data_IF_958174894051
#
_entry.id   IF_958174894051
#
_cell.length_a   1.000
_cell.length_b   1.000
_cell.length_c   1.000
_cell.angle_alpha   90.00
_cell.angle_beta   90.00
_cell.angle_gamma   90.00
#
_symmetry.space_group_name_H-M   'P 1'
#
loop_
_entity.id
_entity.type
_entity.pdbx_description
1 polymer ?
#
# COMPACT_ATOMS: atom_id res chain seq x y z
N UNK A 1 58.06 -22.34 16.38
CA UNK A 1 56.90 -23.24 14.70
C UNK A 1 57.36 -24.30 14.19
N UNK A 2 55.98 -25.29 14.36
CA UNK A 2 56.54 -26.22 13.39
C UNK A 2 55.82 -25.64 11.93
N UNK A 3 56.14 -26.06 10.68
CA UNK A 3 55.56 -26.04 9.61
C UNK A 3 54.13 -26.43 9.86
N UNK A 4 53.55 -27.61 10.10
CA UNK A 4 52.19 -27.51 10.53
C UNK A 4 51.33 -26.30 11.00
N UNK A 5 52.19 -25.99 12.37
CA UNK A 5 51.38 -24.73 13.14
C UNK A 5 51.17 -23.31 12.46
N UNK A 6 52.17 -22.84 11.29
CA UNK A 6 52.12 -22.03 10.44
C UNK A 6 51.01 -22.16 9.21
N UNK A 7 50.42 -23.45 8.83
CA UNK A 7 49.45 -23.98 7.92
C UNK A 7 48.10 -23.78 8.77
N UNK A 8 48.30 -23.72 10.10
CA UNK A 8 47.07 -23.95 10.98
C UNK A 8 46.72 -22.35 10.92
N UNK A 9 47.66 -21.52 11.33
CA UNK A 9 47.00 -20.01 11.27
C UNK A 9 46.95 -19.39 10.13
N UNK A 10 47.78 -20.07 9.17
CA UNK A 10 47.02 -19.77 7.71
C UNK A 10 45.55 -19.56 7.42
N UNK A 11 45.39 -20.66 7.82
CA UNK A 11 43.75 -21.11 7.28
C UNK A 11 42.83 -20.30 8.76
N UNK A 12 43.35 -20.57 9.77
CA UNK A 12 42.26 -20.05 10.79
C UNK A 12 42.66 -18.36 9.93
N UNK A 13 43.48 -17.28 9.92
CA UNK A 13 43.24 -15.85 9.26
C UNK A 13 42.51 -16.00 7.96
N UNK A 14 42.68 -17.04 6.95
CA UNK A 14 41.38 -17.19 6.01
C UNK A 14 40.05 -17.29 6.02
N UNK A 15 39.83 -18.00 7.33
CA UNK A 15 38.49 -18.53 7.39
C UNK A 15 37.83 -17.50 8.37
N UNK A 16 39.06 -16.35 9.22
CA UNK A 16 38.36 -15.47 9.65
C UNK A 16 38.24 -14.02 8.52
N UNK A 17 38.52 -14.03 7.72
CA UNK A 17 38.19 -12.52 6.94
C UNK A 17 37.31 -13.58 6.08
N UNK A 18 37.07 -14.85 5.54
CA UNK A 18 35.85 -14.90 4.83
C UNK A 18 34.48 -15.07 5.77
N UNK A 19 34.60 -15.56 6.81
CA UNK A 19 33.85 -14.77 7.59
C UNK A 19 33.43 -13.63 7.91
N UNK A 20 34.30 -12.67 7.87
CA UNK A 20 33.84 -11.42 7.67
C UNK A 20 33.52 -10.50 6.50
N UNK A 21 34.19 -11.57 5.45
CA UNK A 21 33.59 -11.05 3.91
C UNK A 21 31.99 -11.58 4.22
N UNK A 22 31.28 -12.85 4.42
CA UNK A 22 30.39 -13.28 4.06
C UNK A 22 29.11 -12.16 5.41
N UNK A 23 29.75 -11.90 6.47
CA UNK A 23 29.08 -10.84 7.25
C UNK A 23 28.91 -9.55 6.59
N UNK A 24 29.87 -9.20 5.70
CA UNK A 24 29.54 -7.82 4.84
C UNK A 24 28.80 -8.35 3.92
N UNK A 25 28.82 -9.13 2.75
CA UNK A 25 27.35 -9.76 2.06
C UNK A 25 26.28 -9.63 2.92
N UNK A 26 25.79 -9.94 4.29
CA UNK A 26 24.90 -10.00 4.97
C UNK A 26 24.01 -9.11 5.30
N UNK A 27 24.70 -7.88 5.61
CA UNK A 27 24.46 -6.73 6.10
C UNK A 27 23.83 -5.81 4.83
N UNK A 28 24.14 -6.50 3.61
CA UNK A 28 24.01 -5.45 2.41
C UNK A 28 22.80 -6.24 1.38
N UNK A 29 21.44 -6.49 2.89
CA UNK A 29 20.48 -6.55 2.57
C UNK A 29 19.91 -5.24 2.40
N UNK A 30 19.76 -4.93 1.10
CA UNK A 30 18.95 -3.58 1.29
C UNK A 30 17.83 -3.60 1.93
N UNK A 31 17.95 -2.64 2.63
CA UNK A 31 16.18 -2.15 2.72
C UNK A 31 15.71 -1.34 1.57
N UNK A 32 14.55 -1.62 0.87
CA UNK A 32 14.51 -1.47 -0.01
C UNK A 32 14.26 -0.02 -0.29
N UNK A 33 14.98 0.79 -1.14
CA UNK A 33 15.18 2.32 -1.27
C UNK A 33 13.71 2.39 -1.47
N UNK A 34 12.98 2.83 -1.21
CA UNK A 34 11.73 3.34 -1.25
C UNK A 34 11.68 5.12 -1.57
N UNK A 35 11.35 5.64 -2.92
CA UNK A 35 11.09 7.02 -3.13
C UNK A 35 9.35 7.40 -3.58
N UNK A 36 9.04 8.39 -3.37
CA UNK A 36 8.14 8.72 -3.62
C UNK A 36 7.57 9.23 -4.74
N UNK A 37 7.03 8.75 -5.74
CA UNK A 37 6.30 8.62 -7.15
C UNK A 37 4.97 9.38 -7.22
N UNK A 38 4.21 9.12 -6.07
CA UNK A 38 2.53 10.04 -6.17
C UNK A 38 2.64 10.46 -5.03
N UNK A 39 2.09 11.41 -4.86
CA UNK A 39 1.89 12.17 -3.14
C UNK A 39 0.03 13.06 -3.74
N UNK A 40 -0.81 12.72 -2.82
CA UNK A 40 -1.95 13.55 -3.00
C UNK A 40 -3.00 13.81 -1.41
N UNK A 41 -2.96 14.95 -1.66
CA UNK A 41 -3.59 15.11 -0.27
C UNK A 41 -5.56 15.55 -1.00
N UNK A 42 -6.18 15.02 0.28
CA UNK A 42 -7.60 14.93 0.15
C UNK A 42 -7.54 16.13 1.23
N UNK A 43 -9.32 16.70 1.60
CA UNK A 43 -9.75 17.36 2.65
C UNK A 43 -9.82 16.59 4.09
N UNK A 44 -10.16 17.31 4.70
CA UNK A 44 -10.41 16.07 6.11
C UNK A 44 -11.82 16.62 6.83
N UNK A 45 -12.36 15.41 7.24
CA UNK A 45 -13.90 15.19 7.69
C UNK A 45 -14.66 15.49 6.48
N UNK A 46 -14.65 15.12 5.46
CA UNK A 46 -15.21 15.03 3.97
C UNK A 46 -16.22 13.72 3.70
N UNK A 47 -15.73 12.57 4.90
CA UNK A 47 -16.25 11.57 4.83
C UNK A 47 -17.54 10.87 5.17
N UNK A 48 -18.78 12.14 4.58
CA UNK A 48 -19.93 12.32 4.39
C UNK A 48 -20.58 12.12 2.64
N UNK A 49 -19.80 11.75 1.83
CA UNK A 49 -20.52 10.96 0.37
C UNK A 49 -20.74 12.79 -0.41
N UNK A 50 -22.19 12.30 -0.58
CA UNK A 50 -22.35 13.51 -1.36
C UNK A 50 -22.34 14.81 -0.72
N UNK A 51 -21.90 14.85 0.71
CA UNK A 51 -22.20 15.92 1.84
C UNK A 51 -23.68 16.27 2.74
N UNK A 52 -24.16 14.67 2.71
CA UNK A 52 -25.53 14.75 3.44
C UNK A 52 -25.30 13.02 4.06
N UNK A 53 -24.23 12.68 4.15
CA UNK A 53 -24.85 11.07 4.61
C UNK A 53 -24.24 11.48 5.99
N UNK A 54 -24.64 10.56 7.02
CA UNK A 54 -24.73 9.64 8.26
C UNK A 54 -24.64 8.58 8.68
N UNK A 55 -23.46 8.50 9.37
CA UNK A 55 -22.76 7.16 9.73
C UNK A 55 -24.20 6.25 10.32
N UNK A 56 -23.96 4.99 10.23
CA UNK A 56 -25.04 4.31 10.80
C UNK A 56 -25.00 4.31 12.66
N UNK A 57 -26.39 3.83 13.27
CA UNK A 57 -26.34 4.36 14.86
C UNK A 57 -25.64 4.03 15.67
N UNK A 58 -25.02 2.64 15.25
CA UNK A 58 -24.56 1.32 15.89
C UNK A 58 -23.29 2.37 16.70
N UNK A 59 -23.36 2.07 17.81
CA UNK A 59 -21.94 2.12 18.57
C UNK A 59 -20.64 3.01 17.87
N UNK A 60 -20.38 1.18 16.94
CA UNK A 60 -18.52 1.12 16.47
C UNK A 60 -18.82 1.89 15.56
N UNK A 61 -19.68 2.88 14.91
CA UNK A 61 -19.11 3.81 14.10
C UNK A 61 -19.01 5.06 14.83
N UNK A 62 -19.00 5.26 16.28
CA UNK A 62 -19.38 6.68 17.02
C UNK A 62 -17.94 6.33 17.93
N UNK A 63 -17.04 5.31 17.65
CA UNK A 63 -15.53 5.10 18.53
C UNK A 63 -14.64 6.31 18.20
N UNK A 64 -15.02 7.07 17.24
CA UNK A 64 -13.83 8.08 16.81
C UNK A 64 -14.75 8.57 15.50
N UNK A 65 -14.73 10.10 15.27
CA UNK A 65 -14.67 10.82 14.51
C UNK A 65 -13.76 10.17 12.95
N UNK A 66 -14.48 10.48 11.82
CA UNK A 66 -13.65 10.49 10.53
C UNK A 66 -13.04 9.00 9.91
N UNK A 67 -14.24 7.89 10.74
CA UNK A 67 -13.44 6.81 10.16
C UNK A 67 -13.20 6.12 8.85
N UNK A 68 -14.11 6.91 7.60
CA UNK A 68 -14.09 6.42 6.51
C UNK A 68 -13.11 7.93 5.43
N UNK A 69 -12.63 8.71 6.12
CA UNK A 69 -11.88 9.98 5.88
C UNK A 69 -10.34 10.14 5.18
N UNK A 70 -10.27 9.51 4.05
CA UNK A 70 -8.91 9.64 3.50
C UNK A 70 -8.19 10.95 3.32
N UNK A 71 -7.52 11.25 4.26
CA UNK A 71 -6.93 12.84 4.16
C UNK A 71 -5.40 12.68 3.27
N UNK A 72 -4.70 11.49 2.81
CA UNK A 72 -3.85 11.32 1.94
C UNK A 72 -3.89 9.67 0.85
N UNK A 73 -2.97 9.64 -0.20
CA UNK A 73 -2.78 8.85 -0.97
C UNK A 73 -1.04 8.98 -1.25
N UNK A 74 -0.07 8.44 -0.76
CA UNK A 74 1.00 8.36 -1.15
C UNK A 74 1.82 7.21 -1.66
N UNK A 75 2.58 7.34 -3.16
CA UNK A 75 3.01 5.82 -3.34
C UNK A 75 4.40 6.15 -3.76
N UNK A 76 4.79 5.04 -3.12
CA UNK A 76 6.53 5.22 -3.10
C UNK A 76 6.60 3.70 -4.01
N UNK A 77 7.80 3.88 -4.33
CA UNK A 77 8.41 2.84 -5.54
C UNK A 77 9.62 2.58 -5.01
N UNK A 78 10.34 1.59 -4.85
CA UNK A 78 11.41 0.72 -4.72
C UNK A 78 11.39 -0.14 -6.25
N UNK A 79 12.74 -0.92 -6.54
CA UNK A 79 13.18 -1.41 -7.76
C UNK A 79 11.83 -2.40 -8.09
N UNK A 80 11.74 -3.23 -6.70
CA UNK A 80 10.37 -3.94 -7.34
C UNK A 80 8.99 -4.49 -6.86
N UNK A 81 8.59 -2.78 -5.81
CA UNK A 81 7.13 -2.88 -5.36
C UNK A 81 6.64 -1.62 -5.30
N UNK A 82 5.85 -1.34 -5.53
CA UNK A 82 5.25 -0.35 -5.17
C UNK A 82 4.67 -0.73 -3.32
N UNK A 83 4.71 0.63 -2.97
CA UNK A 83 4.03 0.74 -1.34
C UNK A 83 3.32 2.06 -1.26
N UNK A 84 1.51 1.39 -1.26
CA UNK A 84 0.96 2.59 -0.97
C UNK A 84 0.50 3.05 0.15
N UNK A 85 0.35 4.32 0.51
CA UNK A 85 0.18 4.47 1.90
C UNK A 85 -0.93 5.69 1.91
N UNK A 86 -2.35 4.90 2.64
CA UNK A 86 -3.63 5.29 2.79
C UNK A 86 -3.50 6.18 3.97
N UNK A 87 -3.27 7.13 4.70
CA UNK A 87 -3.43 8.52 5.91
C UNK A 87 -4.89 8.60 5.40
N UNK A 88 -5.72 8.01 7.10
CA UNK A 88 -6.59 7.92 6.95
C UNK A 88 -6.93 8.69 8.41
N UNK A 89 -7.85 9.96 8.66
CA UNK A 89 -8.27 10.64 9.93
C UNK A 89 -8.09 9.22 10.87
N UNK A 90 -9.40 8.50 11.19
CA UNK A 90 -9.11 7.57 12.30
C UNK A 90 -9.55 6.44 11.79
N UNK A 91 -8.47 5.36 12.09
CA UNK A 91 -8.98 3.84 11.38
C UNK A 91 -9.12 2.98 12.93
N UNK A 92 -10.54 2.67 13.16
CA UNK A 92 -10.73 1.19 13.56
C UNK A 92 -11.02 0.16 13.37
N UNK A 93 -10.55 -1.07 14.65
CA UNK A 93 -10.75 -2.40 14.15
C UNK A 93 -11.81 -3.13 15.16
N UNK A 94 -13.18 -2.51 15.41
CA UNK A 94 -14.11 -3.03 16.04
C UNK A 94 -14.40 -4.17 16.11
N UNK A 95 -13.82 -5.42 14.81
CA UNK A 95 -13.85 -6.31 14.97
C UNK A 95 -12.91 -7.30 14.64
N UNK A 96 -11.85 -7.00 15.39
CA UNK A 96 -10.65 -7.59 15.11
C UNK A 96 -10.00 -8.61 13.77
N UNK A 97 -10.04 -7.67 13.05
CA UNK A 97 -9.68 -7.74 11.27
C UNK A 97 -8.58 -8.21 11.51
N UNK A 98 -7.51 -8.88 10.20
CA UNK A 98 -6.55 -9.54 10.14
C UNK A 98 -4.97 -8.30 9.57
N UNK A 99 -5.85 -7.48 9.01
CA UNK A 99 -4.99 -6.47 8.61
C UNK A 99 -5.17 -5.25 9.90
N UNK A 100 -5.90 -5.25 11.30
CA UNK A 100 -6.00 -4.12 11.99
C UNK A 100 -6.97 -2.95 11.90
N UNK A 101 -7.92 -3.38 11.08
CA UNK A 101 -8.82 -2.05 10.61
C UNK A 101 -10.08 -3.13 10.39
N UNK A 102 -11.28 -2.51 10.74
CA UNK A 102 -12.28 -3.35 9.89
C UNK A 102 -13.44 -2.36 9.24
N UNK A 103 -13.51 -0.97 9.13
CA UNK A 103 -14.42 -0.56 8.65
C UNK A 103 -14.56 0.29 7.42
N UNK A 104 -13.29 0.72 6.69
CA UNK A 104 -13.40 1.32 5.57
C UNK A 104 -13.03 0.20 4.22
N UNK A 105 -13.73 0.55 3.52
CA UNK A 105 -13.93 -0.46 2.20
C UNK A 105 -12.77 0.25 1.20
N UNK A 106 -11.77 -0.42 0.78
CA UNK A 106 -10.61 1.17 0.27
C UNK A 106 -10.85 0.12 -1.39
N UNK A 107 -10.99 0.78 -2.62
CA UNK A 107 -11.38 0.70 -3.73
C UNK A 107 -10.21 1.60 -4.96
N UNK A 108 -9.48 1.27 -5.71
CA UNK A 108 -8.23 1.39 -6.37
C UNK A 108 -8.63 1.13 -7.91
N UNK A 109 -8.65 1.74 -8.37
CA UNK A 109 -8.69 1.46 -10.30
C UNK A 109 -7.67 1.96 -10.36
N UNK A 110 -6.76 1.54 -11.51
CA UNK A 110 -5.56 1.84 -12.01
C UNK A 110 -5.54 2.20 -13.48
N UNK A 111 -5.10 3.12 -14.30
CA UNK A 111 -5.46 2.91 -15.53
C UNK A 111 -3.70 3.52 -16.08
N UNK A 112 -2.84 2.15 -16.14
CA UNK A 112 -1.64 2.45 -16.82
C UNK A 112 -1.19 1.58 -17.94
N UNK A 113 -2.00 1.33 -18.72
CA UNK A 113 -2.03 0.69 -20.26
C UNK A 113 -3.16 0.84 -20.92
N UNK A 114 -2.61 0.81 -22.59
CA UNK A 114 -3.46 1.28 -23.67
C UNK A 114 -4.62 0.59 -23.65
N UNK A 115 -5.36 0.06 -22.96
CA UNK A 115 -6.53 -0.65 -22.51
C UNK A 115 -7.00 -1.26 -21.07
N UNK A 116 -8.27 -1.06 -21.41
CA UNK A 116 -8.96 -1.23 -19.87
C UNK A 116 -10.60 -1.19 -20.34
N UNK A 117 -10.80 -1.36 -18.92
CA UNK A 117 -12.16 -1.39 -19.12
C UNK A 117 -12.56 0.36 -18.39
N UNK A 118 -14.18 0.49 -19.10
CA UNK A 118 -14.96 1.89 -18.51
C UNK A 118 -15.99 2.22 -17.31
N UNK A 119 -16.30 0.92 -17.10
CA UNK A 119 -17.47 0.77 -16.23
C UNK A 119 -16.41 -0.15 -14.69
N UNK A 120 -16.92 0.49 -13.42
CA UNK A 120 -16.68 -0.60 -12.49
C UNK A 120 -16.94 -1.48 -12.59
N UNK A 121 -15.83 -2.51 -11.76
CA UNK A 121 -16.12 -3.83 -12.10
C UNK A 121 -17.05 -4.69 -11.93
N UNK A 122 -17.71 -3.88 -10.45
CA UNK A 122 -18.97 -4.17 -10.10
C UNK A 122 -19.69 -2.85 -9.67
N UNK A 123 -21.12 -2.71 -9.58
CA UNK A 123 -22.29 -1.35 -9.62
C UNK A 123 -22.12 -1.14 -8.11
N UNK A 124 -21.12 -2.06 -7.11
CA UNK A 124 -21.11 -1.37 -5.31
C UNK A 124 -21.49 0.22 -5.30
N UNK A 125 -19.75 0.31 -5.56
CA UNK A 125 -20.30 2.05 -5.43
C UNK A 125 -21.08 3.05 -5.81
N UNK A 126 -22.05 2.16 -6.78
CA UNK A 126 -22.87 3.47 -7.58
C UNK A 126 -21.91 4.36 -8.01
N UNK A 127 -20.92 4.32 -9.09
CA UNK A 127 -20.24 5.57 -9.40
C UNK A 127 -20.19 5.16 -11.14
N UNK A 128 -19.55 6.41 -11.93
CA UNK A 128 -19.28 6.12 -13.48
C UNK A 128 -17.66 6.07 -13.21
N UNK A 129 -16.79 6.65 -14.36
CA UNK A 129 -15.33 7.09 -14.53
C UNK A 129 -16.16 7.65 -15.89
N UNK A 130 -14.82 8.97 -15.57
CA UNK A 130 -14.78 9.89 -16.69
C UNK A 130 -14.22 9.42 -18.30
N UNK A 131 -14.54 9.34 -19.28
CA UNK A 131 -14.72 8.94 -20.62
C UNK A 131 -13.46 8.45 -20.86
N UNK A 132 -11.91 9.18 -20.31
CA UNK A 132 -10.93 9.24 -20.58
C UNK A 132 -9.56 8.34 -19.61
N UNK A 133 -10.93 7.72 -18.34
CA UNK A 133 -10.16 6.95 -18.14
C UNK A 133 -10.51 5.03 -18.21
N UNK A 134 -9.39 4.33 -18.25
CA UNK A 134 -9.96 2.84 -18.89
C UNK A 134 -9.01 2.24 -18.02
N UNK A 135 -9.79 1.77 -17.16
CA UNK A 135 -9.03 0.64 -15.89
C UNK A 135 -8.53 -0.60 -16.57
N UNK A 136 -7.51 -0.56 -15.73
CA UNK A 136 -6.57 -2.39 -15.85
C UNK A 136 -6.19 -2.95 -15.03
N UNK A 137 -5.97 -2.39 -14.13
CA UNK A 137 -6.07 -3.15 -12.61
C UNK A 137 -6.88 -2.55 -11.18
N UNK A 138 -7.62 -3.22 -10.67
CA UNK A 138 -8.63 -2.85 -9.73
C UNK A 138 -7.99 -3.68 -8.20
N UNK A 139 -7.84 -2.88 -7.27
CA UNK A 139 -7.05 -3.21 -6.00
C UNK A 139 -8.60 -2.78 -4.78
N UNK A 140 -8.81 -4.08 -4.53
CA UNK A 140 -10.70 -3.92 -3.48
C UNK A 140 -9.54 -4.51 -1.84
N UNK A 141 -9.78 -3.81 -0.88
CA UNK A 141 -8.69 -3.82 0.04
C UNK A 141 -10.03 -3.49 1.57
N UNK A 142 -10.00 -4.79 2.09
CA UNK A 142 -10.64 -4.38 3.68
C UNK A 142 -9.77 -4.98 4.58
N UNK A 143 -10.38 -4.85 5.83
CA UNK A 143 -9.90 -5.68 6.81
C UNK A 143 -9.29 -7.02 7.08
N UNK A 144 -9.65 -8.22 5.73
CA UNK A 144 -9.22 -9.37 6.23
C UNK A 144 -8.63 -9.85 4.81
N UNK A 145 -8.71 -9.41 3.35
CA UNK A 145 -8.12 -9.37 2.38
C UNK A 145 -7.74 -8.24 0.99
N UNK A 146 -6.85 -8.44 0.47
CA UNK A 146 -6.57 -7.32 -0.57
C UNK A 146 -6.95 -7.93 -1.60
N UNK A 147 -7.50 -8.38 -2.49
CA UNK A 147 -8.22 -8.51 -4.00
C UNK A 147 -7.56 -7.72 -4.72
N UNK A 148 -7.32 -8.40 -6.12
CA UNK A 148 -6.49 -7.77 -7.35
C UNK A 148 -7.00 -8.06 -8.36
N UNK A 149 -7.96 -7.59 -9.47
CA UNK A 149 -8.58 -7.90 -10.43
C UNK A 149 -8.28 -6.73 -11.55
N UNK A 150 -8.16 -7.78 -13.07
CA UNK A 150 -8.45 -7.00 -14.27
C UNK A 150 -9.53 -7.15 -15.27
N UNK A 151 -9.63 -6.71 -16.05
CA UNK A 151 -11.38 -6.62 -16.76
C UNK A 151 -11.23 -7.77 -17.40
N UNK A 152 -10.37 -8.61 -17.76
CA UNK A 152 -11.01 -10.30 -17.96
C UNK A 152 -11.07 -11.12 -16.66
N UNK A 153 -11.12 -10.72 -15.03
CA UNK A 153 -10.80 -11.28 -13.97
C UNK A 153 -12.73 -12.16 -14.13
N UNK A 154 -13.10 -13.31 -13.90
CA UNK A 154 -14.25 -13.86 -13.26
C UNK A 154 -15.01 -13.05 -12.32
N UNK A 155 -16.14 -12.24 -12.91
CA UNK A 155 -17.53 -11.81 -11.54
C UNK A 155 -17.49 -12.74 -10.81
N UNK A 156 -17.01 -12.91 -9.25
CA UNK A 156 -17.39 -14.12 -8.42
C UNK A 156 -18.90 -13.51 -7.63
N UNK A 157 -19.74 -13.88 -7.57
CA UNK A 157 -21.27 -13.57 -6.67
C UNK A 157 -20.36 -14.25 -5.24
N UNK A 158 -20.65 -13.47 -4.44
CA UNK A 158 -20.80 -14.26 -3.15
C UNK A 158 -21.32 -15.53 -2.61
N UNK A 159 -20.13 -16.35 -2.79
CA UNK A 159 -20.37 -18.25 -1.95
C UNK A 159 -20.14 -17.76 -0.56
N UNK A 160 -21.26 -17.47 0.33
CA UNK A 160 -21.25 -17.29 1.77
C UNK A 160 -20.92 -18.63 2.19
N UNK A 161 -20.87 -19.80 1.20
CA UNK A 161 -20.43 -21.31 1.80
C UNK A 161 -18.45 -21.39 1.61
N UNK A 162 -18.25 -20.52 0.53
CA UNK A 162 -16.85 -20.29 1.04
C UNK A 162 -16.00 -19.27 1.38
N UNK A 163 -16.18 -19.81 3.02
CA UNK A 163 -14.77 -19.29 3.52
C UNK A 163 -13.87 -19.92 2.87
N UNK A 164 -13.55 -19.85 1.36
CA UNK A 164 -12.59 -20.62 0.83
C UNK A 164 -10.91 -20.37 1.51
N UNK A 165 -10.25 -21.69 1.97
CA UNK A 165 -8.73 -21.23 2.25
C UNK A 165 -8.44 -20.68 0.96
N UNK A 166 -8.67 -20.42 0.13
CA UNK A 166 -7.92 -20.52 -1.15
C UNK A 166 -9.25 -18.83 -1.92
N UNK A 167 -8.87 -17.44 -1.51
CA UNK A 167 -9.04 -16.87 -2.64
C UNK A 167 -8.17 -16.57 -3.55
N UNK A 168 -9.07 -17.06 -4.66
CA UNK A 168 -8.61 -16.98 -5.81
C UNK A 168 -7.90 -15.31 -6.40
N UNK A 169 -8.98 -14.36 -5.95
CA UNK A 169 -8.18 -13.01 -6.42
C UNK A 169 -7.50 -12.47 -5.56
N UNK A 170 -7.12 -13.01 -4.12
CA UNK A 170 -6.32 -12.70 -3.66
C UNK A 170 -4.80 -12.20 -4.43
N UNK A 171 -4.29 -10.75 -4.00
CA UNK A 171 -3.28 -10.22 -4.74
C UNK A 171 -2.15 -10.51 -3.74
N UNK A 172 -1.25 -11.50 -5.03
CA UNK A 172 0.11 -12.64 -4.28
C UNK A 172 0.79 -11.69 -3.67
N UNK A 173 1.28 -10.86 -3.91
CA UNK A 173 2.47 -10.00 -3.33
C UNK A 173 1.67 -9.59 -2.13
N UNK A 174 0.63 -9.19 -1.89
CA UNK A 174 -0.07 -8.25 -0.57
C UNK A 174 0.90 -8.44 0.16
N UNK A 175 1.22 -7.46 1.01
CA UNK A 175 1.58 -7.23 2.43
C UNK A 175 0.92 -6.02 3.06
N UNK A 176 0.04 -6.05 3.69
CA UNK A 176 -1.16 -4.70 4.23
C UNK A 176 -0.19 -4.66 5.77
N UNK A 177 0.31 -3.68 6.07
CA UNK A 177 0.70 -3.17 7.55
C UNK A 177 -0.27 -1.95 7.87
N UNK A 178 -0.34 -1.93 9.18
CA UNK A 178 -1.21 -0.44 10.09
C UNK A 178 -0.02 -0.56 10.75
N UNK A 179 0.18 1.17 10.83
CA UNK A 179 0.63 1.68 11.67
C UNK A 179 -0.26 3.09 11.99
N UNK A 180 -0.55 2.83 13.07
CA UNK A 180 -1.87 3.81 13.93
C UNK A 180 -2.85 4.06 12.85
N UNK A 181 -2.95 4.84 11.82
CA UNK A 181 -3.77 5.46 10.99
C UNK A 181 -3.50 5.58 9.51
N UNK A 182 -2.45 5.20 9.63
CA UNK A 182 -1.96 4.91 8.07
C UNK A 182 -1.86 3.35 7.71
N UNK A 183 -2.54 3.00 6.65
CA UNK A 183 -2.04 1.90 6.07
C UNK A 183 -1.15 1.52 5.17
N UNK A 184 -0.53 0.50 4.97
CA UNK A 184 0.63 0.44 3.89
C UNK A 184 0.46 -0.67 3.09
N UNK A 185 0.37 -0.87 1.65
CA UNK A 185 0.27 -1.79 1.28
C UNK A 185 1.03 -1.91 0.29
N UNK A 186 1.75 -2.98 0.65
CA UNK A 186 3.15 -3.44 -0.56
C UNK A 186 2.37 -4.27 -1.52
N UNK A 187 2.74 -4.11 -3.10
CA UNK A 187 2.14 -4.78 -4.04
C UNK A 187 3.70 -5.09 -5.30
N UNK A 188 4.20 -6.11 -5.84
CA UNK A 188 5.19 -6.51 -6.39
C UNK A 188 4.88 -5.58 -8.26
N UNK A 189 5.90 -4.86 -8.49
CA UNK A 189 5.04 -4.60 -9.70
C UNK A 189 5.26 -5.77 -10.97
N UNK A 190 5.39 -7.20 -10.50
CA UNK A 190 5.44 -7.75 -11.68
C UNK A 190 3.50 -8.26 -11.69
N UNK A 191 2.74 -7.68 -11.08
CA UNK A 191 1.52 -7.70 -11.04
C UNK A 191 0.72 -6.19 -11.18
N UNK A 192 0.85 -5.67 -11.23
CA UNK A 192 0.62 -3.60 -11.42
C UNK A 192 0.72 -3.78 -12.47
N UNK A 193 2.61 -3.72 -13.15
CA UNK A 193 2.91 -3.14 -14.19
C UNK A 193 3.32 -1.81 -13.62
N UNK A 194 4.18 -0.72 -14.59
CA UNK A 194 4.81 0.14 -14.18
C UNK A 194 3.54 1.31 -13.74
N UNK A 195 3.99 2.41 -12.65
CA UNK A 195 2.44 3.19 -12.37
C UNK A 195 2.94 4.39 -13.18
N UNK A 196 4.26 4.79 -14.23
CA UNK A 196 4.77 5.74 -14.70
C UNK A 196 3.74 6.16 -15.82
N UNK A 197 3.52 7.65 -15.75
CA UNK A 197 2.33 8.46 -16.34
C UNK A 197 0.77 7.79 -16.58
N UNK A 198 0.71 6.88 -14.92
CA UNK A 198 -1.08 6.29 -14.79
C UNK A 198 -1.77 7.30 -14.30
N UNK A 199 -3.02 7.00 -14.46
CA UNK A 199 -3.96 7.49 -13.53
C UNK A 199 -4.72 6.52 -12.79
N UNK A 200 -5.43 6.99 -11.51
CA UNK A 200 -6.08 6.55 -10.08
C UNK A 200 -7.32 6.98 -9.96
N UNK A 201 -8.25 6.48 -10.02
CA UNK A 201 -9.56 6.45 -9.10
C UNK A 201 -9.57 6.12 -7.81
N UNK A 202 -9.61 6.40 -6.25
CA UNK A 202 -9.63 6.12 -4.96
C UNK A 202 -10.99 6.38 -4.86
N UNK A 203 -11.84 4.98 -4.28
CA UNK A 203 -12.87 4.90 -3.39
C UNK A 203 -12.62 4.43 -1.85
N UNK A 204 -13.77 5.17 -0.98
CA UNK A 204 -13.78 4.56 0.54
C UNK A 204 -15.18 4.94 0.60
N UNK A 205 -15.29 2.99 0.62
CA UNK A 205 -17.11 2.46 1.15
C UNK A 205 -16.93 2.56 2.49
N UNK A 206 -18.14 2.14 3.46
CA UNK A 206 -18.64 1.71 4.32
C UNK A 206 -18.67 0.14 3.99
N UNK A 207 -17.29 -0.54 4.35
CA UNK A 207 -17.48 -1.87 4.56
C UNK A 207 -18.47 -3.03 4.87
N UNK A 208 -19.36 -3.68 4.48
CA UNK A 208 -20.29 -4.70 4.99
C UNK A 208 -20.33 -6.05 4.30
N UNK A 209 -19.52 -6.83 4.93
CA UNK A 209 -19.56 -8.18 4.33
C UNK A 209 -21.19 -9.30 3.69
N UNK A 210 -22.20 -8.40 4.30
CA UNK A 210 -23.35 -8.76 3.24
C UNK A 210 -24.22 -7.45 3.03
N UNK A 211 -22.92 -6.45 2.23
CA UNK A 211 -23.91 -5.91 1.03
C UNK A 211 -23.46 -6.03 -0.47
N UNK A 212 -24.31 -5.71 -0.80
CA UNK A 212 -23.78 -5.66 -2.53
C UNK A 212 -22.61 -4.87 -2.73
N UNK A 213 -21.91 -6.04 -3.16
CA UNK A 213 -20.40 -5.64 -3.41
C UNK A 213 -19.29 -5.40 -2.42
N UNK A 214 -20.25 -5.79 -0.99
CA UNK A 214 -19.26 -5.51 0.10
C UNK A 214 -19.59 -3.98 0.41
N UNK A 215 -19.86 -3.31 -0.29
CA UNK A 215 -21.08 -1.58 0.34
C UNK A 215 -22.00 -1.52 0.99
N UNK A 216 -21.84 -1.33 2.49
CA UNK A 216 -22.94 -0.79 3.57
C UNK A 216 -24.17 0.03 2.53
N UNK A 217 -25.50 -0.25 2.72
CA UNK A 217 -26.82 0.34 1.96
C UNK A 217 -26.76 1.67 2.77
N UNK A 218 -27.31 2.78 2.15
CA UNK A 218 -28.01 3.42 1.88
C UNK A 218 -29.58 3.60 2.85
N UNK A 219 -29.74 4.51 3.43
CA UNK A 219 -31.39 4.72 3.75
C UNK A 219 -31.84 6.41 4.15
N UNK A 220 -32.95 6.73 4.19
CA UNK A 220 -34.04 8.05 4.71
C UNK A 220 -34.33 7.52 5.82
N UNK A 221 -33.96 6.84 6.49
CA UNK A 221 -34.15 6.52 8.15
C UNK A 221 -33.03 5.95 8.73
N UNK A 222 -32.08 7.01 9.75
CA UNK A 222 -31.70 6.53 10.84
C UNK A 222 -31.66 4.90 11.33
N UNK A 223 -30.74 4.27 11.36
CA UNK A 223 -30.57 2.66 11.67
C UNK A 223 -29.44 2.43 11.97
N UNK A 224 -28.95 1.32 12.36
CA UNK A 224 -27.97 0.89 13.09
C UNK A 224 -26.98 0.63 12.21
N UNK A 225 -27.38 -0.30 10.97
CA UNK A 225 -26.08 -0.81 10.00
C UNK A 225 -26.66 -0.37 8.84
N UNK A 226 -26.94 1.04 8.24
CA UNK A 226 -27.19 1.74 7.25
C UNK A 226 -26.86 3.31 7.47
N UNK A 227 -26.17 3.44 6.05
CA UNK A 227 -25.80 5.05 5.68
C UNK A 227 -26.87 5.37 5.87
N UNK A 228 -27.41 6.95 6.91
CA UNK A 228 -28.33 7.18 6.28
C UNK A 228 -27.83 8.71 5.19
N UNK A 229 -29.28 9.36 4.79
CA UNK A 229 -29.47 10.13 3.90
C UNK A 229 -30.68 11.04 3.64
N UNK A 230 -30.36 12.16 3.16
CA UNK A 230 -31.78 12.74 2.98
C UNK A 230 -31.92 13.33 1.36
N UNK A 231 -30.60 12.72 0.40
CA UNK A 231 -30.93 12.56 -0.98
C UNK A 231 -32.08 12.19 -1.56
N UNK A 232 -32.89 13.30 -2.44
CA UNK A 232 -33.69 13.03 -3.21
C UNK A 232 -33.64 11.88 -4.18
N UNK A 233 -32.57 11.43 -4.35
CA UNK A 233 -32.28 10.67 -5.66
C UNK A 233 -32.27 9.07 -4.99
N UNK A 234 -33.14 8.44 -6.48
CA UNK A 234 -32.91 6.94 -6.37
C UNK A 234 -31.95 6.25 -5.43
N UNK A 235 -32.16 5.61 -4.55
CA UNK A 235 -31.01 4.71 -3.39
C UNK A 235 -30.47 3.75 -4.05
N UNK A 236 -31.06 3.34 -5.03
CA UNK A 236 -30.27 2.10 -5.70
C UNK A 236 -29.20 2.70 -6.57
N UNK A 237 -29.13 4.19 -7.36
CA UNK A 237 -28.19 4.63 -7.84
C UNK A 237 -27.19 5.66 -7.29
N UNK A 238 -28.02 6.19 -6.10
CA UNK A 238 -27.46 7.23 -5.32
C UNK A 238 -25.58 6.45 -5.29
N UNK A 239 -24.38 7.19 -5.14
CA UNK A 239 -23.35 6.81 -4.61
C UNK A 239 -23.35 6.23 -3.38
N UNK A 240 -23.05 5.03 -3.03
CA UNK A 240 -22.26 3.95 -1.45
C UNK A 240 -21.27 4.71 -1.73
N UNK A 241 -19.90 5.35 -2.28
CA UNK A 241 -19.11 6.08 -1.54
C UNK A 241 -19.19 6.59 -0.06
N UNK A 242 -18.02 6.44 1.05
CA UNK A 242 -18.52 7.57 1.79
C UNK A 242 -17.49 8.96 1.43
N UNK A 243 -16.01 8.32 0.78
CA UNK A 243 -15.33 9.57 0.56
C UNK A 243 -14.46 8.70 -0.43
N UNK A 244 -13.53 9.77 -1.10
CA UNK A 244 -13.02 9.69 -2.90
C UNK A 244 -11.80 10.98 -2.78
N UNK A 245 -10.86 10.28 -3.62
CA UNK A 245 -9.70 11.12 -3.69
C UNK A 245 -9.98 12.21 -4.91
N UNK A 246 -10.36 13.44 -4.13
CA UNK A 246 -10.63 14.69 -5.16
C UNK A 246 -9.41 15.32 -5.66
N UNK A 247 -9.45 15.39 -7.18
CA UNK A 247 -8.46 16.13 -8.09
C UNK A 247 -8.40 17.76 -7.86
N UNK A 248 -7.25 18.43 -7.35
CA UNK A 248 -7.10 19.19 -7.27
C UNK A 248 -8.32 20.19 -6.69
N UNK A 249 -8.94 21.28 -7.42
CA UNK A 249 -10.23 22.45 -6.94
C UNK A 249 -11.24 22.18 -6.65
N UNK A 250 -11.32 20.48 -6.98
CA UNK A 250 -13.10 19.93 -6.71
C UNK A 250 -13.17 20.05 -5.79
N UNK A 251 -14.67 20.03 -5.04
CA UNK A 251 -15.23 19.32 -3.56
C UNK A 251 -15.58 17.70 -4.35
N UNK A 252 -15.47 16.94 -2.82
CA UNK A 252 -16.24 15.78 -2.98
C UNK A 252 -17.88 16.02 -3.37
N UNK A 253 -18.84 16.56 -2.74
CA UNK A 253 -19.81 16.92 -3.01
C UNK A 253 -20.51 17.25 -4.25
N UNK A 254 -19.58 17.99 -4.87
CA UNK A 254 -19.74 18.01 -6.08
C UNK A 254 -19.71 17.19 -6.95
N UNK A 255 -18.70 16.67 -7.42
CA UNK A 255 -18.89 15.30 -7.85
C UNK A 255 -19.69 14.46 -7.54
N UNK A 256 -19.87 14.17 -6.30
CA UNK A 256 -20.93 12.73 -5.69
C UNK A 256 -22.26 13.38 -5.80
N UNK A 257 -22.98 14.94 -5.81
CA UNK A 257 -24.11 14.97 -5.70
C UNK A 257 -25.47 14.91 -6.97
N UNK A 258 -25.22 13.49 -7.37
CA UNK A 258 -25.61 12.57 -9.03
C UNK A 258 -26.15 11.13 -8.72
N UNK A 259 -27.24 10.82 -9.51
CA UNK A 259 -27.09 9.47 -10.11
C UNK A 259 -25.97 9.38 -10.56
N UNK A 260 -25.18 7.71 -9.96
CA UNK A 260 -24.10 7.17 -10.72
C UNK A 260 -23.25 8.47 -11.17
N UNK A 261 -22.62 9.20 -10.10
CA UNK A 261 -21.46 10.49 -10.23
C UNK A 261 -20.57 9.60 -11.00
N UNK A 262 -19.84 10.68 -11.63
CA UNK A 262 -18.66 10.29 -12.68
C UNK A 262 -17.72 11.18 -11.93
N UNK A 263 -16.64 9.86 -11.56
CA UNK A 263 -15.74 10.12 -10.56
C UNK A 263 -14.54 10.44 -11.35
N UNK A 264 -13.70 11.49 -10.88
CA UNK A 264 -12.72 12.04 -12.10
C UNK A 264 -11.43 11.32 -11.52
N UNK A 265 -9.97 11.17 -12.67
CA UNK A 265 -9.23 10.00 -12.40
C UNK A 265 -7.99 11.07 -12.17
N UNK A 266 -7.15 10.65 -11.55
CA UNK A 266 -5.93 11.50 -10.89
C UNK A 266 -4.59 10.90 -11.49
N UNK A 267 -3.43 12.14 -12.39
CA UNK A 267 -2.70 11.31 -13.25
C UNK A 267 -1.55 11.03 -12.30
N UNK A 268 -0.92 10.14 -12.19
CA UNK A 268 0.41 9.79 -11.42
C UNK A 268 1.37 10.82 -12.42
N UNK A 269 2.19 11.61 -12.39
CA UNK A 269 3.41 12.17 -13.03
C UNK A 269 4.55 11.28 -12.65
N UNK A 270 5.15 11.35 -14.06
CA UNK A 270 6.09 10.52 -14.30
C UNK A 270 7.25 11.57 -13.05
N UNK A 271 8.07 10.16 -12.46
CA UNK A 271 9.14 10.86 -11.50
C UNK A 271 9.93 11.82 -12.18
N UNK A 272 10.76 12.14 -11.52
CA UNK A 272 11.50 13.16 -11.96
C UNK A 272 12.75 12.34 -11.83
N UNK A 273 13.61 12.21 -12.77
CA UNK A 273 14.87 11.32 -13.26
C UNK A 273 15.64 11.48 -12.13
N UNK A 274 15.69 10.12 -11.54
CA UNK A 274 16.80 10.59 -10.26
C UNK A 274 18.38 10.37 -10.65
N UNK A 275 18.62 10.96 -9.51
CA UNK A 275 20.57 11.07 -9.66
C UNK A 275 20.51 10.05 -9.51
N UNK A 276 21.19 9.29 -10.45
CA UNK A 276 22.28 8.19 -9.95
C UNK A 276 22.87 8.00 -8.71
N UNK A 277 23.01 7.99 -8.07
CA UNK A 277 23.98 7.04 -7.10
C UNK A 277 25.32 6.86 -7.59
N UNK A 278 25.91 7.87 -7.13
CA UNK A 278 27.47 7.54 -7.32
C UNK A 278 27.81 6.48 -6.52
N UNK A 279 29.45 6.03 -6.76
CA UNK A 279 29.88 5.47 -5.56
C UNK A 279 30.30 6.17 -4.13
N UNK A 280 29.97 7.20 -4.57
CA UNK A 280 30.28 8.05 -3.05
C UNK A 280 29.67 7.61 -1.97
N UNK A 281 27.90 7.53 -2.60
CA UNK A 281 26.86 7.07 -1.57
C UNK A 281 27.23 5.81 -1.20
N UNK A 282 27.41 4.71 -2.10
CA UNK A 282 27.67 3.69 -1.76
C UNK A 282 28.71 3.46 -0.30
N UNK A 283 29.76 4.67 0.01
CA UNK A 283 30.42 4.25 0.78
C UNK A 283 29.88 5.51 1.99
N UNK A 284 28.57 5.57 2.37
CA UNK A 284 27.74 6.12 3.71
C UNK A 284 28.81 5.59 5.00
N UNK A 285 28.43 6.41 5.81
CA UNK A 285 28.98 6.18 7.41
C UNK A 285 29.24 4.90 8.09
N UNK A 286 28.10 3.80 7.66
CA UNK A 286 28.03 2.94 7.88
C UNK A 286 28.94 2.05 7.57
N UNK A 287 28.53 1.71 6.19
CA UNK A 287 30.43 0.76 5.35
C UNK A 287 31.38 1.58 5.38
N UNK A 288 31.60 2.86 5.59
CA UNK A 288 32.84 3.18 5.93
C UNK A 288 34.00 2.97 7.55
N UNK A 289 32.37 2.67 8.41
CA UNK A 289 32.79 2.15 9.58
C UNK A 289 33.24 0.72 9.64
N UNK A 290 32.56 -0.22 9.17
CA UNK A 290 32.86 -1.45 8.82
C UNK A 290 34.50 -2.15 7.87
N UNK A 291 34.73 -0.76 6.85
CA UNK A 291 36.05 -0.70 6.46
C UNK A 291 36.92 -0.53 7.15
N UNK A 292 36.76 0.54 8.05
CA UNK A 292 37.75 1.09 9.19
C UNK A 292 38.06 -0.18 9.95
N UNK A 293 36.56 -0.55 10.81
CA UNK A 293 36.89 -1.69 11.07
C UNK A 293 37.87 -3.31 10.52
N UNK A 294 37.05 -3.36 9.63
CA UNK A 294 38.52 -4.32 8.62
C UNK A 294 40.10 -3.29 8.72
N UNK A 295 39.95 -2.59 8.11
CA UNK A 295 41.44 -2.18 8.30
C UNK A 295 42.16 -2.09 9.69
N UNK A 296 41.53 -1.91 10.83
CA UNK A 296 42.30 -2.43 11.86
C UNK A 296 42.02 -3.73 12.04
N UNK A 297 41.26 -4.53 12.05
CA UNK A 297 41.63 -5.90 11.61
C UNK A 297 42.68 -6.82 11.15
N UNK A 298 43.02 -6.18 10.05
CA UNK A 298 43.91 -6.22 9.41
C UNK A 298 44.90 -5.99 10.07
N UNK A 299 45.38 -4.61 10.53
CA UNK A 299 46.50 -4.36 11.49
C UNK A 299 46.84 -4.93 12.64
N UNK A 300 45.89 -5.68 13.06
CA UNK A 300 46.09 -6.58 14.74
C UNK A 300 46.84 -7.66 13.90
N UNK A 301 45.91 -8.45 12.79
CA UNK A 301 46.55 -9.56 12.57
C UNK A 301 47.98 -9.39 11.90
N UNK A 302 48.17 -8.07 11.31
CA UNK A 302 49.90 -8.23 10.80
C UNK A 302 51.05 -7.73 12.40
N UNK A 303 50.09 -7.08 13.13
CA UNK A 303 51.17 -7.01 14.74
C UNK A 303 50.85 -8.14 15.22
N UNK A 304 50.02 -9.17 15.20
CA UNK A 304 50.33 -10.92 15.79
C UNK A 304 50.97 -11.24 15.12
N UNK A 305 51.18 -11.59 14.30
CA UNK A 305 52.21 -12.25 13.00
C UNK A 305 53.50 -11.37 13.32
N UNK A 306 53.53 -10.41 12.97
CA UNK A 306 54.83 -9.77 13.41
C UNK A 306 55.53 -9.99 14.93
N UNK A 307 54.67 -10.01 16.02
CA UNK A 307 55.13 -10.64 17.46
C UNK A 307 55.76 -12.36 17.58
N UNK A 308 54.97 -12.92 16.31
CA UNK A 308 55.04 -14.30 17.04
C UNK A 308 56.40 -14.60 15.79
N UNK A 309 56.46 -13.90 14.68
CA UNK A 309 57.43 -13.98 14.25
C UNK A 309 59.23 -13.49 14.74
N UNK A 310 58.50 -12.32 15.64
CA UNK A 310 59.90 -11.96 16.32
C UNK A 310 60.27 -12.61 17.71
N UNK A 311 59.91 -13.81 18.02
CA UNK A 311 59.93 -14.84 18.80
C UNK A 311 60.94 -16.17 18.47
N UNK A 312 61.41 -15.96 17.47
CA UNK A 312 62.58 -16.75 16.89
C UNK A 312 63.69 -16.45 17.33
#
# INVERSE_FOLDING_TARGET
MTLLSRKIWQIIILLSILIFLISFLMTAVSAAEYRVVFNHLDARGDDFGPGDYEYPLNHIFHQADNLFDIQALTIFESEHSYRFRFSFGNLTDPWDSEYGFSLPLIEIYLDNQSSGADQPFHEGANISFSDDFKWNKFLKISGWWARLYTPESEEEFLNLNELALDDKHQAQSAEIIRDDNDLYLTLAKSELGSLDDSSIVLLVGSFDPFGYDYYRDLSRRRQLWKIYTETDLDLAKAPRVMDILTPGPYSQRDILDNELAEVPAIRVKPPLPTRRRGLIEFFMIENLLIVFAFLIYLVLIKVIVHKFEYKK
#
